data_IF_726453527860
#
_entry.id   IF_726453527860
#
_cell.length_a   1.000
_cell.length_b   1.000
_cell.length_c   1.000
_cell.angle_alpha   90.00
_cell.angle_beta   90.00
_cell.angle_gamma   90.00
#
_symmetry.space_group_name_H-M   'P 1'
#
loop_
_entity.id
_entity.type
_entity.pdbx_description
1 polymer ?
#
# COMPACT_ATOMS: atom_id res chain seq x y z
N UNK A 1 0.90 15.87 34.02
CA UNK A 1 1.20 16.77 34.11
C UNK A 1 0.26 18.07 33.79
N UNK A 2 -0.30 18.77 34.32
CA UNK A 2 -0.85 19.73 33.45
C UNK A 2 -1.01 20.35 32.40
N UNK A 3 -0.03 20.10 31.95
CA UNK A 3 -0.38 20.42 29.97
C UNK A 3 -0.62 19.20 29.43
N UNK A 4 -1.11 18.52 30.04
CA UNK A 4 -1.76 17.28 29.26
C UNK A 4 -3.71 17.24 29.22
N UNK A 5 -3.63 18.21 30.02
CA UNK A 5 -4.85 19.10 30.27
C UNK A 5 -5.60 19.82 29.02
N UNK A 6 -6.88 20.17 29.06
CA UNK A 6 -7.20 21.38 28.22
C UNK A 6 -6.80 22.98 28.60
N UNK A 7 -6.62 23.71 28.19
CA UNK A 7 -6.45 25.10 29.00
C UNK A 7 -7.95 25.89 29.00
N UNK A 8 -9.02 25.53 29.03
CA UNK A 8 -9.77 25.97 29.85
C UNK A 8 -10.43 25.09 30.69
N UNK A 9 -9.91 23.85 31.18
CA UNK A 9 -10.25 23.51 32.56
C UNK A 9 -9.24 23.47 33.08
N UNK A 10 -7.64 23.58 32.81
CA UNK A 10 -6.64 23.97 33.20
C UNK A 10 -7.17 25.11 34.15
N UNK A 11 -7.92 26.28 33.64
CA UNK A 11 -7.90 27.96 33.86
C UNK A 11 -8.93 27.85 35.09
N UNK A 12 -9.91 26.97 34.80
CA UNK A 12 -10.88 26.50 35.86
C UNK A 12 -10.41 25.90 37.01
N UNK A 13 -9.52 25.11 36.82
CA UNK A 13 -8.20 24.50 38.10
C UNK A 13 -7.76 25.52 38.85
N UNK A 14 -7.15 26.32 38.01
CA UNK A 14 -6.12 27.67 38.77
C UNK A 14 -6.61 28.55 39.43
N UNK A 15 -7.73 28.54 38.83
CA UNK A 15 -8.54 29.94 39.34
C UNK A 15 -8.83 29.30 40.91
N UNK A 16 -9.78 28.24 40.98
CA UNK A 16 -9.64 27.76 41.99
C UNK A 16 -9.05 27.85 42.75
N UNK A 17 -8.21 27.26 42.50
CA UNK A 17 -6.61 27.24 43.17
C UNK A 17 -6.51 28.25 43.79
N UNK A 18 -6.46 29.72 43.03
CA UNK A 18 -6.02 30.62 44.34
C UNK A 18 -7.14 31.35 44.40
N UNK A 19 -8.14 31.01 44.21
CA UNK A 19 -9.27 31.45 45.48
C UNK A 19 -9.11 30.57 46.86
N UNK A 20 -8.96 29.51 46.88
CA UNK A 20 -8.38 28.83 47.60
C UNK A 20 -6.92 28.94 48.75
N UNK A 21 -6.25 29.57 48.10
CA UNK A 21 -4.80 30.34 48.72
C UNK A 21 -5.13 31.42 48.82
N UNK A 22 -5.70 32.38 48.76
CA UNK A 22 -5.61 33.96 48.89
C UNK A 22 -6.80 33.64 50.24
N UNK A 23 -7.85 32.55 50.24
CA UNK A 23 -8.36 32.54 51.49
C UNK A 23 -7.89 31.81 52.18
N UNK A 24 -7.03 30.95 52.65
CA UNK A 24 -6.21 30.96 53.70
C UNK A 24 -5.16 31.27 54.16
N UNK A 25 -4.83 32.81 53.29
CA UNK A 25 -3.70 33.60 53.69
C UNK A 25 -4.56 34.87 54.33
N UNK A 26 -5.72 34.63 54.12
CA UNK A 26 -6.86 36.23 54.94
C UNK A 26 -7.56 35.35 55.49
N UNK A 27 -8.39 34.39 55.70
CA UNK A 27 -9.28 33.94 56.87
C UNK A 27 -9.00 32.84 57.00
N UNK A 28 -8.35 32.82 58.81
CA UNK A 28 -8.18 31.99 58.93
C UNK A 28 -8.72 31.17 60.40
N UNK A 29 -9.58 31.78 60.03
CA UNK A 29 -10.51 31.43 61.50
C UNK A 29 -11.45 30.87 61.68
N UNK A 30 -12.21 29.56 62.49
CA UNK A 30 -13.53 29.12 62.06
C UNK A 30 -14.62 29.89 61.98
N UNK A 31 -15.06 30.65 62.02
CA UNK A 31 -15.96 31.52 61.63
C UNK A 31 -16.18 31.92 60.36
N UNK A 32 -14.93 31.50 59.42
CA UNK A 32 -15.02 31.61 57.81
C UNK A 32 -15.49 30.03 57.25
N UNK A 33 -15.45 29.15 58.40
CA UNK A 33 -15.59 27.15 58.44
C UNK A 33 -16.53 27.53 56.93
N UNK A 34 -17.94 28.06 57.17
CA UNK A 34 -18.62 27.73 55.58
C UNK A 34 -18.42 27.90 54.09
N UNK A 35 -17.52 29.71 54.22
CA UNK A 35 -16.58 30.10 53.01
C UNK A 35 -15.95 29.27 52.42
N UNK A 36 -14.89 28.29 53.70
CA UNK A 36 -14.19 27.67 53.43
C UNK A 36 -14.57 25.84 52.55
N UNK A 37 -15.45 25.71 52.79
CA UNK A 37 -16.31 24.51 52.31
C UNK A 37 -17.03 24.82 51.52
N UNK A 38 -17.08 25.97 51.01
CA UNK A 38 -17.56 26.59 49.47
C UNK A 38 -16.66 26.06 48.58
N UNK A 39 -15.25 26.49 49.15
CA UNK A 39 -14.16 26.67 48.12
C UNK A 39 -13.33 25.74 47.62
N UNK A 40 -13.57 24.70 48.82
CA UNK A 40 -13.25 23.29 49.05
C UNK A 40 -13.76 22.45 47.90
N UNK A 41 -15.13 22.34 47.64
CA UNK A 41 -16.13 22.21 46.97
C UNK A 41 -15.81 23.08 45.76
N UNK A 42 -15.97 23.87 45.21
CA UNK A 42 -14.90 24.59 43.71
C UNK A 42 -13.70 23.89 43.02
N UNK A 43 -12.77 23.48 44.42
CA UNK A 43 -11.58 23.14 43.94
C UNK A 43 -12.09 21.53 43.84
N UNK A 44 -12.53 20.96 44.28
CA UNK A 44 -13.15 19.74 44.10
C UNK A 44 -13.67 19.57 42.35
N UNK A 45 -14.83 19.96 42.69
CA UNK A 45 -15.45 20.47 41.26
C UNK A 45 -14.20 20.65 39.77
N UNK A 46 -13.57 21.92 40.12
CA UNK A 46 -12.70 21.84 39.07
C UNK A 46 -11.29 20.83 38.59
N UNK A 47 -10.99 20.43 40.00
CA UNK A 47 -10.13 18.50 39.59
C UNK A 47 -11.07 18.13 39.08
N UNK A 48 -12.21 17.56 39.24
CA UNK A 48 -13.20 16.89 38.41
C UNK A 48 -13.30 16.70 37.11
N UNK A 49 -13.60 18.34 36.84
CA UNK A 49 -13.64 18.58 35.63
C UNK A 49 -12.30 19.11 34.96
N UNK A 50 -11.52 18.54 35.03
CA UNK A 50 -9.82 18.83 33.94
C UNK A 50 -10.08 17.13 33.38
N UNK A 51 -9.78 18.26 31.97
CA UNK A 51 -10.19 16.96 30.99
C UNK A 51 -8.72 17.09 29.76
N UNK A 52 -8.48 15.93 29.77
CA UNK A 52 -7.22 15.61 28.92
C UNK A 52 -6.97 16.03 27.33
N UNK A 53 -6.39 17.16 26.86
CA UNK A 53 -6.15 17.13 25.43
C UNK A 53 -6.44 15.60 24.31
N UNK A 54 -6.64 15.69 23.54
CA UNK A 54 -7.07 14.81 22.48
C UNK A 54 -5.06 14.65 22.11
N UNK A 55 -4.82 13.67 21.97
CA UNK A 55 -3.94 13.01 20.98
C UNK A 55 -3.72 13.46 19.61
N UNK A 56 -2.21 13.88 19.50
CA UNK A 56 -1.97 14.58 18.34
C UNK A 56 -1.98 13.48 16.55
N UNK A 57 -3.00 13.51 16.20
CA UNK A 57 -2.87 12.36 14.69
C UNK A 57 -2.22 13.04 13.32
N UNK A 58 -1.86 14.10 13.46
CA UNK A 58 -1.15 14.50 12.54
C UNK A 58 -0.56 13.68 11.71
N UNK A 59 0.61 12.77 11.90
CA UNK A 59 0.93 11.73 11.64
C UNK A 59 0.83 10.98 10.92
N UNK A 60 -0.39 10.50 11.52
CA UNK A 60 -1.46 9.18 10.92
C UNK A 60 -2.20 9.26 10.18
N UNK A 61 -2.42 11.42 9.75
CA UNK A 61 -3.07 11.80 8.48
C UNK A 61 -2.29 11.89 7.46
N UNK A 62 -0.75 12.14 7.64
CA UNK A 62 0.20 12.70 6.80
C UNK A 62 0.64 11.33 6.48
N UNK A 63 0.37 9.69 6.66
CA UNK A 63 1.05 8.72 6.45
C UNK A 63 0.04 8.09 5.81
N UNK A 64 -1.66 8.38 6.15
CA UNK A 64 -2.78 7.88 4.87
C UNK A 64 -2.52 8.40 3.84
N UNK A 65 -2.05 9.71 3.95
CA UNK A 65 -2.30 10.68 2.56
C UNK A 65 -1.17 10.07 1.62
N UNK A 66 -0.29 9.93 2.26
CA UNK A 66 1.19 9.10 1.16
C UNK A 66 0.98 8.07 0.73
N UNK A 67 -0.21 7.07 1.07
CA UNK A 67 0.00 5.85 0.94
C UNK A 67 -1.75 5.73 -0.02
N UNK A 68 -2.44 7.26 -0.14
CA UNK A 68 -3.54 6.96 -0.55
C UNK A 68 -3.10 7.30 -2.40
N UNK A 69 -2.04 7.53 -2.97
CA UNK A 69 -1.28 7.74 -4.52
C UNK A 69 -1.40 5.99 -5.04
N UNK A 70 -0.80 5.24 -4.04
CA UNK A 70 -0.27 3.78 -4.32
C UNK A 70 -1.72 3.31 -4.34
N UNK A 71 -2.66 3.37 -3.29
CA UNK A 71 -4.07 2.33 -3.32
C UNK A 71 -4.68 2.66 -4.42
N UNK A 72 -4.76 4.17 -5.02
CA UNK A 72 -5.57 4.24 -5.91
C UNK A 72 -5.07 3.58 -7.64
N UNK A 73 -4.02 3.19 -7.29
CA UNK A 73 -3.02 3.08 -8.79
C UNK A 73 -4.05 1.93 -9.61
N UNK A 74 -4.38 0.83 -8.77
CA UNK A 74 -5.18 -0.25 -9.58
C UNK A 74 -3.86 -1.31 -9.83
N UNK A 75 -2.59 -1.05 -9.55
CA UNK A 75 -1.60 -1.81 -9.20
C UNK A 75 -1.89 -2.94 -8.43
N UNK A 76 -2.06 -2.48 -7.35
CA UNK A 76 -1.81 -3.92 -5.99
C UNK A 76 -3.55 -4.83 -5.88
N UNK A 77 -2.25 -6.03 -5.39
CA UNK A 77 -3.65 -6.97 -5.09
C UNK A 77 -4.91 -6.79 -4.20
N UNK A 78 -6.47 -7.40 -4.48
CA UNK A 78 -7.62 -6.48 -3.83
C UNK A 78 -7.15 -7.24 -1.99
N UNK A 79 -6.72 -8.15 -1.84
CA UNK A 79 -6.69 -9.31 -0.40
C UNK A 79 -5.03 -8.11 0.09
N UNK A 80 -4.36 -7.79 -0.77
CA UNK A 80 -3.67 -6.34 0.11
C UNK A 80 -4.16 -4.90 0.41
N UNK A 81 -4.99 -4.38 -0.63
CA UNK A 81 -6.02 -3.33 -0.08
C UNK A 81 -6.87 -3.31 0.87
N UNK A 82 -7.74 -5.11 0.94
CA UNK A 82 -8.18 -5.18 2.26
C UNK A 82 -7.79 -5.00 3.27
N UNK A 83 -6.54 -5.37 3.43
CA UNK A 83 -5.44 -5.29 4.43
C UNK A 83 -5.11 -4.12 5.18
N UNK A 84 -4.96 -3.69 4.12
CA UNK A 84 -4.77 -1.77 4.33
C UNK A 84 -5.79 -1.50 5.00
N UNK A 85 -6.93 -1.35 4.18
CA UNK A 85 -8.62 -0.81 4.53
C UNK A 85 -8.79 -1.52 6.22
N UNK A 86 -8.05 -2.45 6.53
CA UNK A 86 -8.31 -3.30 7.66
C UNK A 86 -7.31 -2.82 9.32
N UNK A 87 -6.14 -2.28 8.66
CA UNK A 87 -5.17 -1.47 9.35
C UNK A 87 -5.80 -0.03 9.22
N UNK A 88 -6.35 0.62 8.81
CA UNK A 88 -6.98 1.92 8.89
C UNK A 88 -8.25 1.82 9.86
N UNK A 89 -9.42 0.74 9.67
CA UNK A 89 -10.46 0.75 10.46
C UNK A 89 -9.85 0.13 11.99
N UNK A 90 -9.13 -0.45 12.41
CA UNK A 90 -8.06 -0.74 13.48
C UNK A 90 -7.88 0.84 14.44
N UNK A 91 -7.92 1.91 13.90
CA UNK A 91 -7.61 3.26 14.31
C UNK A 91 -8.64 3.58 15.09
N UNK A 92 -8.07 3.57 16.60
CA UNK A 92 -8.97 4.76 17.10
C UNK A 92 -8.67 5.65 17.09
N UNK A 93 -9.57 6.25 16.92
CA UNK A 93 -9.76 8.14 16.66
C UNK A 93 -10.00 8.82 18.14
N UNK A 94 -10.06 8.27 19.27
CA UNK A 94 -10.45 9.03 20.23
C UNK A 94 -9.69 8.90 21.68
N UNK A 95 -8.57 8.21 21.15
CA UNK A 95 -7.11 8.76 22.22
C UNK A 95 -6.43 9.92 22.79
N UNK A 96 -6.15 10.09 24.06
CA UNK A 96 -5.93 11.33 24.66
C UNK A 96 -4.36 11.31 24.64
N UNK A 97 -3.58 12.54 24.81
CA UNK A 97 -2.32 13.01 24.76
C UNK A 97 -1.68 11.88 25.80
N UNK A 98 -2.68 11.08 26.61
CA UNK A 98 -1.62 10.16 27.21
C UNK A 98 -1.19 9.00 26.73
N UNK A 99 -1.96 8.89 25.10
CA UNK A 99 -1.93 7.69 24.57
C UNK A 99 -0.88 7.92 23.32
N UNK A 100 -0.26 8.91 23.00
CA UNK A 100 0.29 9.16 22.09
C UNK A 100 1.39 8.19 21.39
N UNK A 101 1.67 7.71 22.18
CA UNK A 101 2.96 6.30 21.36
C UNK A 101 1.92 5.28 21.33
N UNK A 102 0.63 5.07 21.48
CA UNK A 102 0.49 4.51 20.46
C UNK A 102 -0.71 5.15 19.18
N UNK A 103 -0.92 6.17 19.15
CA UNK A 103 -1.27 6.71 17.76
C UNK A 103 0.17 6.89 16.86
N UNK A 104 1.36 7.29 17.46
CA UNK A 104 2.15 7.47 16.63
C UNK A 104 2.81 6.19 16.01
N UNK A 105 2.70 4.62 16.98
CA UNK A 105 2.97 3.65 16.14
C UNK A 105 1.35 3.47 15.24
N UNK A 106 0.20 3.76 15.07
CA UNK A 106 -0.87 3.54 13.81
C UNK A 106 -0.12 3.90 12.47
N UNK A 107 0.71 5.34 12.51
CA UNK A 107 1.05 6.54 11.69
C UNK A 107 2.28 5.44 11.66
N UNK A 108 3.46 4.96 12.05
CA UNK A 108 4.60 3.74 11.98
C UNK A 108 4.04 3.21 11.31
N UNK A 109 2.85 2.12 11.45
CA UNK A 109 2.29 0.79 10.57
C UNK A 109 1.77 1.03 9.46
N UNK A 110 0.85 2.26 9.22
CA UNK A 110 0.52 3.08 7.91
C UNK A 110 2.16 3.24 6.71
N UNK A 111 3.30 3.73 7.28
CA UNK A 111 4.41 3.78 6.76
C UNK A 111 4.81 2.75 6.22
N UNK A 112 4.96 1.54 7.72
CA UNK A 112 5.69 0.67 6.89
C UNK A 112 4.93 -0.34 6.33
N UNK A 113 3.56 -0.08 5.86
CA UNK A 113 2.77 -0.89 4.99
C UNK A 113 3.46 -0.85 3.42
N UNK A 114 3.08 -2.39 3.29
CA UNK A 114 3.84 -2.92 1.64
C UNK A 114 2.76 -3.39 1.19
N UNK A 115 2.49 -2.41 -0.13
CA UNK A 115 0.94 -3.22 -0.69
C UNK A 115 1.67 -4.39 -2.14
N UNK A 116 1.03 -5.53 -2.02
CA UNK A 116 1.49 -6.54 -2.87
C UNK A 116 0.97 -6.06 -4.25
N UNK A 117 1.53 -6.28 -5.57
CA UNK A 117 1.21 -6.02 -6.53
C UNK A 117 0.67 -7.23 -6.97
N UNK A 118 -0.36 -6.95 -8.12
CA UNK A 118 -0.50 -8.05 -8.71
C UNK A 118 0.49 -8.59 -9.61
N UNK A 119 0.33 -9.97 -10.48
CA UNK A 119 0.92 -10.18 -11.49
C UNK A 119 0.74 -9.65 -12.76
N UNK A 120 1.67 -9.58 -13.71
CA UNK A 120 2.24 -8.68 -15.09
C UNK A 120 0.77 -9.51 -15.51
N UNK A 121 0.25 -8.69 -17.06
CA UNK A 121 -0.72 -9.05 -17.82
C UNK A 121 -0.29 -10.07 -19.05
N UNK A 122 -0.09 -11.15 -19.56
CA UNK A 122 0.65 -11.88 -20.35
C UNK A 122 -0.60 -12.17 -21.31
N UNK A 123 -1.44 -11.39 -21.52
CA UNK A 123 -2.31 -12.15 -22.36
C UNK A 123 -2.28 -12.03 -23.80
N UNK A 124 -1.74 -11.02 -24.13
CA UNK A 124 -0.82 -10.25 -25.45
C UNK A 124 0.29 -11.39 -25.70
N UNK A 125 1.33 -11.49 -24.88
CA UNK A 125 2.19 -12.66 -24.80
C UNK A 125 1.43 -14.04 -25.59
N UNK A 126 0.31 -14.31 -24.72
CA UNK A 126 0.12 -15.76 -25.24
C UNK A 126 -0.27 -15.66 -26.60
N UNK A 127 -1.18 -14.49 -26.85
CA UNK A 127 -1.90 -14.84 -27.80
C UNK A 127 -0.82 -13.98 -29.05
N UNK A 128 0.44 -13.73 -29.30
CA UNK A 128 1.75 -13.61 -29.77
C UNK A 128 1.89 -15.11 -29.99
N UNK A 129 2.30 -15.81 -28.73
CA UNK A 129 3.01 -17.62 -28.91
C UNK A 129 1.93 -17.80 -29.79
N UNK A 130 0.92 -17.93 -29.24
CA UNK A 130 -0.10 -19.14 -29.95
C UNK A 130 -0.38 -18.52 -31.69
N UNK A 131 -0.05 -17.19 -31.96
CA UNK A 131 -0.42 -17.39 -33.92
C UNK A 131 1.45 -17.65 -33.70
N UNK A 132 2.50 -17.68 -33.38
CA UNK A 132 3.75 -18.45 -34.19
C UNK A 132 3.57 -19.96 -33.93
N UNK A 133 2.54 -20.49 -32.93
CA UNK A 133 2.62 -21.91 -32.83
C UNK A 133 1.43 -22.33 -34.29
N UNK A 134 0.79 -21.60 -34.67
CA UNK A 134 -0.23 -21.48 -35.69
C UNK A 134 0.47 -21.41 -36.95
N UNK A 135 2.01 -20.85 -36.99
CA UNK A 135 2.83 -21.03 -38.03
C UNK A 135 3.49 -21.93 -38.52
N UNK A 136 4.06 -22.64 -37.14
CA UNK A 136 5.24 -23.55 -36.66
C UNK A 136 4.07 -24.81 -37.47
N UNK A 137 2.75 -24.97 -37.38
CA UNK A 137 1.79 -26.21 -37.37
C UNK A 137 1.77 -26.60 -39.17
N UNK A 138 2.11 -25.38 -39.56
CA UNK A 138 2.10 -25.50 -40.84
C UNK A 138 3.13 -26.65 -41.62
N UNK A 139 4.24 -26.67 -41.20
CA UNK A 139 5.50 -27.62 -41.09
C UNK A 139 6.11 -26.81 -42.53
N UNK A 140 6.04 -25.82 -42.26
CA UNK A 140 7.55 -25.26 -43.59
C UNK A 140 8.56 -24.84 -42.86
N UNK A 141 8.90 -24.68 -41.87
CA UNK A 141 9.87 -24.15 -41.04
C UNK A 141 11.26 -25.17 -40.44
N UNK A 142 11.94 -25.01 -41.11
CA UNK A 142 13.07 -26.05 -39.98
C UNK A 142 13.08 -26.04 -38.62
N UNK A 143 13.80 -27.11 -38.36
CA UNK A 143 13.46 -27.93 -37.05
C UNK A 143 14.12 -26.56 -35.81
N UNK A 144 15.45 -26.91 -36.49
CA UNK A 144 16.04 -25.46 -35.55
C UNK A 144 15.58 -24.56 -35.64
N UNK A 145 15.05 -23.72 -36.18
CA UNK A 145 14.36 -22.40 -36.28
C UNK A 145 12.94 -22.47 -35.44
N UNK A 146 12.59 -24.09 -35.63
CA UNK A 146 11.64 -23.84 -34.56
C UNK A 146 11.97 -24.19 -33.23
N UNK A 147 13.06 -24.64 -32.69
CA UNK A 147 13.71 -25.09 -31.35
C UNK A 147 14.54 -23.71 -31.13
N UNK A 148 14.99 -22.85 -32.03
CA UNK A 148 15.65 -21.42 -31.52
C UNK A 148 14.31 -20.63 -30.91
N UNK A 149 12.99 -20.85 -31.79
CA UNK A 149 11.88 -20.09 -31.16
C UNK A 149 11.42 -20.31 -29.80
N UNK A 150 11.48 -21.83 -29.21
CA UNK A 150 10.73 -22.94 -28.13
C UNK A 150 11.93 -22.21 -27.28
N UNK A 151 13.10 -21.71 -27.55
CA UNK A 151 14.45 -21.49 -26.60
C UNK A 151 13.82 -20.39 -25.96
N UNK A 152 13.27 -19.79 -26.95
CA UNK A 152 13.28 -18.14 -26.61
C UNK A 152 12.66 -17.94 -26.07
N UNK A 153 11.14 -18.56 -26.19
CA UNK A 153 9.93 -18.66 -25.21
C UNK A 153 10.25 -19.04 -23.93
N UNK A 154 10.40 -20.52 -24.11
CA UNK A 154 10.91 -20.94 -22.42
C UNK A 154 11.81 -20.17 -21.92
N UNK A 155 12.69 -18.94 -22.40
CA UNK A 155 13.15 -17.86 -21.49
C UNK A 155 12.33 -16.94 -20.98
N UNK A 156 11.30 -16.76 -21.10
CA UNK A 156 10.70 -15.88 -20.55
C UNK A 156 10.85 -15.88 -18.76
N UNK A 157 10.84 -14.83 -18.24
CA UNK A 157 10.01 -15.22 -16.87
C UNK A 157 8.49 -14.94 -16.62
N UNK A 158 7.48 -15.75 -16.28
CA UNK A 158 6.41 -15.87 -15.94
C UNK A 158 5.85 -15.16 -14.97
N UNK A 159 6.64 -14.80 -13.76
CA UNK A 159 6.15 -14.31 -12.30
C UNK A 159 6.34 -13.41 -12.22
N UNK A 160 6.59 -12.76 -12.98
CA UNK A 160 6.59 -10.64 -12.93
C UNK A 160 5.27 -10.27 -12.46
N UNK A 161 5.75 -9.42 -12.07
CA UNK A 161 4.60 -8.33 -11.47
C UNK A 161 4.11 -6.96 -12.19
N UNK A 162 2.96 -6.19 -12.43
CA UNK A 162 2.31 -5.50 -13.19
C UNK A 162 3.04 -4.01 -13.23
N UNK A 163 4.41 -3.85 -12.25
CA UNK A 163 5.25 -3.14 -12.62
C UNK A 163 6.36 -2.84 -13.35
N UNK A 164 6.50 -4.34 -13.59
CA UNK A 164 7.49 -5.14 -14.77
C UNK A 164 6.66 -5.29 -16.18
N UNK A 165 4.98 -4.49 -16.32
CA UNK A 165 4.47 -4.79 -17.33
C UNK A 165 5.32 -4.65 -18.86
N UNK A 166 6.28 -3.61 -18.73
CA UNK A 166 6.68 -3.27 -19.97
C UNK A 166 7.86 -4.86 -20.33
N UNK A 167 8.43 -4.94 -19.37
CA UNK A 167 9.27 -6.43 -19.45
C UNK A 167 8.32 -7.08 -20.49
N UNK A 168 6.93 -7.39 -20.27
CA UNK A 168 5.93 -8.12 -21.08
C UNK A 168 5.88 -8.10 -22.17
N UNK A 169 5.59 -6.66 -22.09
CA UNK A 169 5.65 -6.13 -23.16
C UNK A 169 7.15 -6.47 -24.65
N UNK A 170 8.02 -6.00 -23.61
CA UNK A 170 9.35 -6.43 -24.66
C UNK A 170 9.14 -8.02 -24.96
N UNK A 171 8.94 -8.96 -24.29
CA UNK A 171 8.77 -10.34 -24.70
C UNK A 171 7.33 -10.26 -25.75
N UNK A 172 6.37 -9.46 -25.64
CA UNK A 172 5.76 -9.55 -26.47
C UNK A 172 6.54 -9.17 -28.31
N UNK A 173 7.27 -8.37 -28.12
CA UNK A 173 7.92 -7.67 -29.39
C UNK A 173 9.13 -8.61 -29.83
N UNK A 174 9.75 -9.34 -28.86
CA UNK A 174 10.48 -10.36 -29.44
C UNK A 174 9.81 -11.51 -29.86
N UNK A 175 8.57 -11.65 -29.60
CA UNK A 175 8.28 -13.13 -30.44
C UNK A 175 7.46 -12.39 -31.46
N UNK A 176 6.65 -11.40 -31.59
CA UNK A 176 6.71 -11.03 -33.13
C UNK A 176 7.43 -10.68 -34.18
N UNK A 177 8.48 -10.23 -33.61
CA UNK A 177 9.80 -10.27 -34.71
C UNK A 177 10.52 -11.50 -35.06
N UNK A 178 9.84 -12.48 -34.49
CA UNK A 178 10.96 -13.68 -34.21
C UNK A 178 10.75 -14.37 -36.05
N UNK A 179 11.68 -14.59 -36.77
CA UNK A 179 11.37 -14.81 -38.06
C UNK A 179 12.48 -16.53 -38.04
N UNK A 180 10.89 -17.11 -38.77
CA UNK A 180 11.41 -18.46 -39.26
C UNK A 180 12.25 -18.74 -40.59
N UNK A 181 13.15 -19.65 -40.50
CA UNK A 181 13.57 -20.45 -41.83
C UNK A 181 13.08 -21.09 -42.44
N UNK A 182 12.67 -21.05 -43.84
CA UNK A 182 11.82 -22.19 -44.20
C UNK A 182 12.28 -23.24 -44.81
N UNK A 183 12.17 -24.60 -45.05
CA UNK A 183 12.58 -25.78 -45.21
C UNK A 183 13.02 -25.48 -46.37
N UNK A 184 14.59 -26.40 -47.31
CA UNK A 184 14.61 -26.05 -48.44
C UNK A 184 13.52 -26.93 -49.59
N UNK A 185 13.54 -25.87 -50.77
CA UNK A 185 12.31 -27.05 -51.64
C UNK A 185 12.99 -28.33 -51.75
N UNK A 186 11.59 -28.90 -51.95
CA UNK A 186 11.95 -30.38 -52.33
C UNK A 186 12.12 -30.75 -53.55
N UNK A 187 13.17 -30.81 -54.55
CA UNK A 187 13.29 -30.86 -55.81
C UNK A 187 13.22 -32.43 -56.25
N UNK A 188 13.11 -33.51 -55.75
CA UNK A 188 13.19 -35.02 -55.80
C UNK A 188 12.19 -35.35 -56.64
N UNK A 189 10.99 -34.91 -57.10
CA UNK A 189 10.62 -35.20 -58.07
C UNK A 189 10.69 -34.91 -59.85
N UNK A 190 11.33 -33.20 -59.57
CA UNK A 190 11.76 -33.07 -60.44
C UNK A 190 12.89 -33.40 -61.02
N UNK A 191 13.70 -33.79 -60.40
CA UNK A 191 15.07 -34.36 -60.20
C UNK A 191 15.14 -35.78 -61.46
N UNK A 192 14.08 -36.23 -61.01
CA UNK A 192 13.71 -37.75 -61.13
C UNK A 192 12.71 -37.64 -62.70
N UNK A 193 12.30 -36.73 -62.83
CA UNK A 193 12.15 -35.84 -64.24
C UNK A 193 13.46 -36.05 -65.31
N UNK A 194 14.08 -35.26 -65.02
CA UNK A 194 15.00 -34.37 -65.53
C UNK A 194 15.92 -35.71 -65.48
N UNK A 195 16.02 -36.70 -64.79
CA UNK A 195 17.14 -38.04 -64.90
C UNK A 195 16.38 -38.79 -66.18
N UNK A 196 15.03 -39.28 -66.13
CA UNK A 196 14.31 -39.61 -67.39
C UNK A 196 14.41 -39.49 -68.64
N UNK A 197 14.26 -37.87 -68.30
CA UNK A 197 14.55 -37.30 -70.36
C UNK A 197 15.62 -37.12 -70.56
N UNK A 198 17.04 -37.21 -69.67
CA UNK A 198 18.58 -37.48 -70.30
C UNK A 198 18.91 -38.66 -70.44
N UNK A 199 18.30 -39.77 -69.58
CA UNK A 199 18.49 -41.32 -69.88
C UNK A 199 18.05 -41.67 -71.82
#
# INVERSE_FOLDING_TARGET
KIDNYTDASVKLYTDALAAADSFKLTKNSIRNQTEFEVLVSALDAAIKALKLKDADYSAVRAAKEAKDELYKSGMYKIASLTAYDELIASINWNLSIEDQATVDGYAKAIDEFVFEYKNADYTALDAAIEAKNTEIAKNLYTDDSVAGFNTLVNGFDRTLTIDKQSTVNDYVNSVNNYKFTYKPADYTKLDALIAEVKA
#
